data_IF_156967154160
#
_entry.id   IF_156967154160
#
_cell.length_a   1.000
_cell.length_b   1.000
_cell.length_c   1.000
_cell.angle_alpha   90.00
_cell.angle_beta   90.00
_cell.angle_gamma   90.00
#
_symmetry.space_group_name_H-M   'P 1'
#
loop_
_entity.id
_entity.type
_entity.pdbx_description
1 polymer ?
#
# COMPACT_ATOMS: atom_id res chain seq x y z
N UNK A 1 -4.00 1.67 17.91
CA UNK A 1 -5.15 1.72 17.67
C UNK A 1 -5.39 -0.32 18.05
N UNK A 2 -6.48 -0.59 18.50
CA UNK A 2 -7.02 -2.33 18.62
C UNK A 2 -6.71 -3.30 17.36
N UNK A 3 -6.36 -4.03 17.94
CA UNK A 3 -6.28 -5.44 16.31
C UNK A 3 -8.03 -5.76 16.24
N UNK A 4 -8.69 -5.54 16.79
CA UNK A 4 -9.99 -6.28 16.61
C UNK A 4 -10.42 -4.96 15.01
N UNK A 5 -10.25 -3.42 15.22
CA UNK A 5 -10.48 -2.61 14.22
C UNK A 5 -9.94 -2.31 13.34
N UNK A 6 -8.39 -2.77 13.45
CA UNK A 6 -7.61 -2.46 11.95
C UNK A 6 -8.48 -3.77 11.36
N UNK A 7 -7.93 -4.89 11.87
CA UNK A 7 -8.45 -6.22 10.73
C UNK A 7 -9.69 -6.06 10.27
N UNK A 8 -11.22 -5.54 11.03
CA UNK A 8 -12.13 -4.73 9.94
C UNK A 8 -11.91 -3.64 9.14
N UNK A 9 -11.36 -2.56 9.69
CA UNK A 9 -10.97 -1.87 8.18
C UNK A 9 -10.49 -2.39 7.09
N UNK A 10 -9.50 -2.96 7.25
CA UNK A 10 -8.38 -3.74 6.52
C UNK A 10 -9.44 -4.83 5.31
N UNK A 11 -10.42 -5.88 5.95
CA UNK A 11 -11.40 -6.39 5.52
C UNK A 11 -12.43 -5.57 4.26
N UNK A 12 -12.84 -4.59 5.16
CA UNK A 12 -13.59 -3.71 4.26
C UNK A 12 -13.22 -2.93 3.10
N UNK A 13 -12.17 -2.22 3.22
CA UNK A 13 -11.14 -2.06 2.45
C UNK A 13 -10.77 -2.84 1.60
N UNK A 14 -10.43 -4.42 1.34
CA UNK A 14 -9.75 -5.62 0.59
C UNK A 14 -11.79 -5.68 -0.24
N UNK A 15 -12.67 -6.06 0.14
CA UNK A 15 -13.45 -6.03 -0.67
C UNK A 15 -14.06 -4.99 -1.37
N UNK A 16 -14.44 -3.95 -1.33
CA UNK A 16 -14.36 -2.63 -2.16
C UNK A 16 -13.27 -2.50 -2.80
N UNK A 17 -12.15 -2.50 -2.78
CA UNK A 17 -11.32 -2.93 -4.16
C UNK A 17 -11.60 -3.88 -5.22
N UNK A 18 -12.34 -5.26 -4.33
CA UNK A 18 -12.85 -6.05 -5.34
C UNK A 18 -13.94 -5.73 -6.34
N UNK A 19 -14.76 -4.46 -5.67
CA UNK A 19 -15.79 -3.93 -6.45
C UNK A 19 -15.64 -3.55 -8.11
N UNK A 20 -16.31 -4.00 -9.28
CA UNK A 20 -15.53 -3.68 -10.35
C UNK A 20 -15.76 -2.31 -10.71
N UNK A 21 -16.87 -1.30 -10.09
CA UNK A 21 -16.84 0.01 -10.65
C UNK A 21 -15.85 0.72 -9.61
N UNK A 22 -15.22 0.48 -8.68
CA UNK A 22 -14.13 1.20 -7.61
C UNK A 22 -12.90 0.60 -8.67
N UNK A 23 -12.91 -0.55 -9.18
CA UNK A 23 -11.30 -0.95 -9.52
C UNK A 23 -11.17 -0.54 -11.38
N UNK A 24 -12.29 0.02 -12.22
CA UNK A 24 -12.47 0.81 -13.15
C UNK A 24 -11.95 2.52 -13.04
N UNK A 25 -12.94 2.87 -11.85
CA UNK A 25 -12.39 3.85 -11.23
C UNK A 25 -10.88 4.48 -10.98
N UNK A 26 -10.35 3.48 -10.23
CA UNK A 26 -9.26 3.22 -9.60
C UNK A 26 -7.70 3.08 -10.47
N UNK A 27 -8.39 2.36 -12.05
CA UNK A 27 -7.62 2.47 -13.23
C UNK A 27 -7.57 3.86 -14.04
N UNK A 28 -8.50 3.78 -14.07
CA UNK A 28 -9.01 5.24 -15.08
C UNK A 28 -8.20 6.25 -14.06
N UNK A 29 -6.90 6.02 -13.36
CA UNK A 29 -6.60 7.14 -12.51
C UNK A 29 -5.02 6.55 -12.83
N UNK A 30 -4.89 5.55 -13.05
CA UNK A 30 -3.28 5.16 -13.29
C UNK A 30 -3.25 4.03 -11.79
N UNK A 31 -3.94 3.53 -10.91
CA UNK A 31 -4.39 2.84 -9.93
C UNK A 31 -4.47 1.85 -10.07
N UNK A 32 -3.33 0.77 -9.88
CA UNK A 32 -3.33 -0.86 -9.57
C UNK A 32 -3.60 -1.30 -8.40
N UNK A 33 -4.88 -2.13 -8.32
CA UNK A 33 -5.31 -2.35 -7.08
C UNK A 33 -4.72 -3.64 -6.81
N UNK A 34 -3.80 -3.78 -5.84
CA UNK A 34 -2.55 -5.07 -5.36
C UNK A 34 -3.21 -5.67 -4.58
N UNK A 35 -2.90 -7.32 -4.30
CA UNK A 35 -3.34 -8.07 -3.12
C UNK A 35 -2.95 -7.92 -1.87
N UNK A 36 -2.80 -6.51 -1.51
CA UNK A 36 -1.74 -6.25 -0.13
C UNK A 36 -2.90 -6.19 0.91
N UNK A 37 -4.23 -6.98 0.81
CA UNK A 37 -5.20 -6.69 1.61
C UNK A 37 -5.14 -7.35 3.19
N UNK A 38 -3.77 -7.06 3.44
CA UNK A 38 -3.82 -7.48 5.11
C UNK A 38 -2.76 -6.52 5.41
N UNK A 39 -2.94 -6.05 6.82
CA UNK A 39 -1.98 -5.42 7.55
C UNK A 39 -0.49 -5.93 7.62
N UNK A 40 -0.56 -6.77 7.44
CA UNK A 40 0.80 -7.32 7.80
C UNK A 40 1.56 -7.27 6.49
N UNK A 41 0.49 -7.26 5.40
CA UNK A 41 1.26 -7.48 3.64
C UNK A 41 1.67 -6.50 3.79
N UNK A 42 0.60 -5.12 4.15
CA UNK A 42 1.33 -3.76 4.35
C UNK A 42 2.29 -3.46 4.97
N UNK A 43 2.47 -3.75 6.40
CA UNK A 43 3.60 -3.21 6.94
C UNK A 43 5.45 -4.20 6.34
N UNK A 44 5.24 -5.49 5.56
CA UNK A 44 6.11 -5.71 4.97
C UNK A 44 6.27 -5.73 3.79
N UNK A 45 5.10 -4.53 2.71
CA UNK A 45 5.42 -3.88 1.63
C UNK A 45 6.27 -2.88 2.19
N UNK A 46 5.33 -2.14 3.16
CA UNK A 46 6.47 -0.53 3.64
C UNK A 46 7.78 -1.15 3.77
N UNK A 47 8.43 -1.96 4.46
CA UNK A 47 9.60 -2.55 5.55
C UNK A 47 10.09 -2.22 3.86
N UNK A 48 10.13 -3.00 2.48
CA UNK A 48 10.75 -3.35 1.33
C UNK A 48 11.33 -1.89 0.83
N UNK A 49 10.41 -1.10 0.91
CA UNK A 49 10.38 0.28 -0.13
C UNK A 49 10.93 0.97 0.37
N UNK A 50 10.92 1.19 1.80
CA UNK A 50 11.47 1.96 2.81
C UNK A 50 13.41 1.30 2.72
N UNK A 51 13.73 0.42 2.59
CA UNK A 51 14.96 -0.13 2.66
C UNK A 51 15.20 0.11 1.35
N UNK A 52 14.68 -0.25 0.34
CA UNK A 52 15.03 0.26 -1.19
C UNK A 52 15.35 1.81 -1.31
N UNK A 53 14.64 2.38 -1.00
CA UNK A 53 14.58 3.93 -1.02
C UNK A 53 16.09 4.56 -0.50
N UNK A 54 15.85 4.45 0.67
CA UNK A 54 16.99 4.64 2.13
C UNK A 54 18.21 4.83 1.39
N UNK A 55 18.61 3.16 0.94
CA UNK A 55 19.56 2.59 0.22
C UNK A 55 19.91 3.84 -1.11
N UNK A 56 18.64 3.82 -1.68
CA UNK A 56 19.13 4.50 -3.19
C UNK A 56 19.54 6.30 -2.86
N UNK A 57 19.06 6.71 -1.96
CA UNK A 57 19.18 7.63 -1.51
C UNK A 57 20.72 8.15 -0.71
N UNK A 58 21.05 7.41 -0.07
CA UNK A 58 22.34 7.67 0.08
C UNK A 58 23.35 6.87 -1.04
N UNK A 59 23.04 6.66 -1.53
CA UNK A 59 23.75 5.95 -2.82
C UNK A 59 24.33 6.44 -4.04
N UNK A 60 23.26 7.30 -3.70
CA UNK A 60 22.96 8.68 -5.12
C UNK A 60 23.26 9.98 -4.26
N UNK A 61 23.22 10.30 -3.27
CA UNK A 61 23.69 11.45 -2.40
C UNK A 61 22.75 12.26 -2.42
N UNK A 62 21.33 12.15 -3.07
CA UNK A 62 20.46 12.65 -3.08
C UNK A 62 19.92 13.54 -2.08
N UNK A 63 19.09 14.73 -2.20
CA UNK A 63 19.40 15.68 -1.08
C UNK A 63 17.66 16.55 -1.20
N UNK A 64 16.76 16.52 -0.40
CA UNK A 64 15.75 17.46 -0.40
C UNK A 64 16.14 18.70 -0.18
N UNK A 65 16.01 19.40 -1.38
CA UNK A 65 16.46 21.08 -1.40
C UNK A 65 15.25 21.83 -0.62
#
# INVERSE_FOLDING_TARGET
TPREIINRVAGDIAKVQQMPEIREKLASQGIETGTTGTPEGLAAFLKKDFDLWDKLIKQQGIKLE
#
